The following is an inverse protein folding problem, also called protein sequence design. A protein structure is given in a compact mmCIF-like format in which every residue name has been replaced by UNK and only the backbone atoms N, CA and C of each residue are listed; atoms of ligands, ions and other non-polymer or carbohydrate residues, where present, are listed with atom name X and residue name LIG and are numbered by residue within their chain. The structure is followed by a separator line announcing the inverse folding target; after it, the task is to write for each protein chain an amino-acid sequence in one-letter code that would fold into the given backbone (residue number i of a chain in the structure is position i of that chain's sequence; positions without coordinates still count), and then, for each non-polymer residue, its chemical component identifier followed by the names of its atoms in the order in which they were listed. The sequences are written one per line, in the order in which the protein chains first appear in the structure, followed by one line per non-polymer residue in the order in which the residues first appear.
data_IF_963270002963
#
_entry.id   IF_963270002963
#
_cell.length_a   1.000
_cell.length_b   1.000
_cell.length_c   1.000
_cell.angle_alpha   90.00
_cell.angle_beta   90.00
_cell.angle_gamma   90.00
#
_symmetry.space_group_name_H-M   'P 1'
#
loop_
_entity.id
_entity.type
_entity.pdbx_description
1 polymer ?
#
# COMPACT_ATOMS: atom_id res chain seq x y z
N UNK A 1 9.35 7.23 0.36
CA UNK A 1 8.76 7.86 1.88
C UNK A 1 9.74 7.16 2.87
N UNK A 2 9.94 7.82 4.25
CA UNK A 2 10.38 7.37 5.43
C UNK A 2 9.20 6.55 5.55
N UNK A 3 9.20 5.06 5.83
CA UNK A 3 8.14 4.31 6.34
C UNK A 3 7.99 4.30 8.06
N UNK A 4 9.01 5.22 8.60
CA UNK A 4 9.02 5.44 10.21
C UNK A 4 8.18 6.03 10.63
N UNK A 5 7.76 7.55 9.48
CA UNK A 5 6.98 8.66 9.47
C UNK A 5 5.89 8.74 9.10
N UNK A 6 4.89 7.54 8.43
CA UNK A 6 4.27 7.77 7.26
C UNK A 6 2.70 8.64 8.00
N UNK A 7 2.27 9.81 7.24
CA UNK A 7 1.34 9.97 7.54
C UNK A 7 -0.26 9.65 8.15
N UNK A 8 -1.73 10.01 8.43
CA UNK A 8 -2.77 8.89 8.69
C UNK A 8 -3.28 9.36 7.29
N UNK A 9 -2.92 10.21 6.38
CA UNK A 9 -3.60 9.82 5.33
C UNK A 9 -3.04 10.83 4.40
N UNK A 10 -2.46 10.08 3.07
CA UNK A 10 -1.93 10.89 1.92
C UNK A 10 -2.10 10.86 0.91
N UNK A 11 -1.59 10.69 -0.61
CA UNK A 11 -2.02 10.66 -1.89
C UNK A 11 -1.22 10.26 -2.66
N UNK A 12 -1.51 9.24 -3.62
CA UNK A 12 0.32 8.45 -4.76
C UNK A 12 -0.73 8.70 -5.70
N UNK A 13 0.41 8.96 -7.07
CA UNK A 13 -0.11 9.11 -8.47
C UNK A 13 -0.67 7.42 -9.10
N UNK A 14 -1.51 7.60 -9.57
CA UNK A 14 -2.16 6.31 -10.17
C UNK A 14 -2.65 6.36 -11.48
N UNK A 15 -2.61 5.62 -12.97
CA UNK A 15 -3.04 6.38 -14.02
C UNK A 15 -3.61 7.57 -14.43
N UNK A 16 -1.93 8.27 -14.03
CA UNK A 16 -2.67 9.92 -14.37
C UNK A 16 -3.37 11.10 -13.31
N UNK A 17 -3.73 9.89 -12.61
CA UNK A 17 -4.53 10.89 -11.19
C UNK A 17 -3.74 10.40 -9.82
N UNK A 18 -4.15 11.60 -9.22
CA UNK A 18 -3.80 11.03 -7.46
C UNK A 18 -5.09 10.56 -7.16
N UNK A 19 -4.79 9.43 -6.02
CA UNK A 19 -5.46 8.48 -5.27
C UNK A 19 -5.33 8.77 -3.81
N UNK A 20 -6.26 8.90 -2.77
CA UNK A 20 -6.35 8.99 -1.32
C UNK A 20 -5.50 7.61 -0.82
N UNK A 21 -4.60 7.26 -0.01
CA UNK A 21 -3.91 6.51 0.82
C UNK A 21 -4.35 6.87 2.32
N UNK A 22 -5.23 5.83 3.17
CA UNK A 22 -5.31 5.59 5.05
C UNK A 22 -4.06 4.90 5.38
N UNK A 23 -3.72 5.44 6.15
CA UNK A 23 -2.45 4.53 7.12
C UNK A 23 -3.73 3.88 7.94
N UNK A 24 -4.09 2.27 7.73
CA UNK A 24 -4.50 1.67 9.05
C UNK A 24 -3.88 1.44 10.28
N UNK A 25 -2.67 1.05 9.85
CA UNK A 25 -1.81 0.57 10.90
C UNK A 25 -0.14 0.98 10.21
N UNK A 26 0.09 2.05 10.95
CA UNK A 26 2.08 2.37 10.17
C UNK A 26 2.67 0.90 10.52
N UNK A 27 2.77 0.35 12.17
CA UNK A 27 3.82 -0.54 12.51
C UNK A 27 3.59 -1.70 11.48
N UNK A 28 2.47 -1.95 11.05
CA UNK A 28 2.49 -3.30 10.35
C UNK A 28 2.68 -2.67 8.43
N UNK A 29 2.78 -1.70 8.15
CA UNK A 29 2.20 -0.95 6.71
C UNK A 29 1.04 -1.35 6.44
N UNK A 30 0.26 -1.40 7.22
CA UNK A 30 -1.11 -1.45 6.20
C UNK A 30 -1.92 -0.21 5.85
N UNK A 31 -2.53 -0.38 4.77
CA UNK A 31 -3.01 1.50 4.11
C UNK A 31 -4.19 0.48 3.43
N UNK A 32 -5.31 1.43 3.38
CA UNK A 32 -6.28 1.36 2.39
C UNK A 32 -6.23 2.36 1.20
N UNK A 33 -6.34 2.09 0.42
CA UNK A 33 -6.03 3.02 -0.92
C UNK A 33 -7.33 2.91 -1.80
N UNK A 34 -7.96 4.22 -1.98
CA UNK A 34 -9.52 4.66 -2.67
C UNK A 34 -9.40 4.59 -3.78
N UNK A 35 -9.74 3.82 -4.52
CA UNK A 35 -9.25 3.93 -6.42
C UNK A 35 -10.71 3.86 -6.58
N UNK A 36 -11.33 4.14 -8.07
CA UNK A 36 -12.27 4.40 -8.65
C UNK A 36 -13.91 3.78 -8.35
N UNK A 37 -12.70 2.30 -8.43
CA UNK A 37 -13.96 1.59 -8.75
C UNK A 37 -13.90 0.49 -7.33
N UNK A 38 -13.15 0.67 -6.30
CA UNK A 38 -13.10 0.16 -5.41
C UNK A 38 -11.85 0.32 -4.09
N UNK A 39 -12.09 0.36 -2.69
CA UNK A 39 -11.30 0.42 -1.84
C UNK A 39 -10.25 -0.77 -1.45
N UNK A 40 -9.24 -0.73 -1.72
CA UNK A 40 -7.71 -1.83 -1.81
C UNK A 40 -7.44 -1.60 -0.34
N UNK A 41 -7.63 -2.56 0.55
CA UNK A 41 -6.63 -2.79 1.63
C UNK A 41 -5.66 -3.81 1.37
N UNK A 42 -4.39 -3.15 1.65
CA UNK A 42 -2.91 -3.75 1.49
C UNK A 42 -2.04 -3.71 1.97
N UNK A 43 -1.45 -4.69 2.32
CA UNK A 43 -0.23 -4.82 3.35
C UNK A 43 1.12 -5.13 2.60
N UNK A 44 2.21 -4.48 3.81
CA UNK A 44 3.44 -5.52 3.55
C UNK A 44 3.84 -6.51 4.48
N UNK A 45 3.80 -7.77 4.19
CA UNK A 45 5.13 -8.40 4.86
C UNK A 45 6.03 -8.97 4.58
N UNK A 46 6.81 -9.65 4.91
CA UNK A 46 8.02 -10.53 4.90
C UNK A 46 8.05 -12.06 4.45
N UNK A 47 8.89 -12.22 3.42
CA UNK A 47 8.83 -13.80 3.55
C UNK A 47 9.96 -14.60 4.53
N UNK A 48 9.88 -15.63 4.55
CA UNK A 48 11.37 -16.50 5.28
C UNK A 48 12.12 -15.86 4.80
N UNK A 49 12.46 -15.41 4.13
CA UNK A 49 13.63 -15.04 3.69
C UNK A 49 14.28 -13.49 3.53
N UNK A 50 13.19 -12.95 4.31
CA UNK A 50 13.37 -11.65 4.38
C UNK A 50 12.54 -10.41 3.78
N UNK A 51 12.70 -11.29 2.48
CA UNK A 51 12.08 -10.59 1.18
C UNK A 51 10.65 -9.50 1.75
N UNK A 52 10.43 -8.03 1.62
CA UNK A 52 9.46 -7.43 1.54
C UNK A 52 8.34 -7.56 0.07
N UNK A 53 7.17 -8.18 0.52
CA UNK A 53 6.15 -8.63 -0.35
C UNK A 53 4.80 -7.17 0.05
N UNK A 54 3.94 -7.12 -1.14
CA UNK A 54 2.56 -6.23 -1.47
C UNK A 54 2.12 -6.88 -1.33
N UNK A 55 0.57 -7.21 0.16
CA UNK A 55 0.04 -8.32 -0.65
C UNK A 55 -1.46 -7.31 -0.53
N UNK A 56 -2.74 -8.03 -1.08
CA UNK A 56 -3.86 -7.16 -0.64
C UNK A 56 -4.88 -8.08 0.40
N UNK A 57 -5.50 -7.89 1.00
CA UNK A 57 -6.49 -8.49 2.08
C UNK A 57 -7.30 -9.44 1.24
N UNK A 58 -7.48 -10.66 2.15
CA UNK A 58 -7.86 -12.14 1.48
C UNK A 58 -7.62 -12.42 0.33
N UNK A 59 -6.65 -11.64 -0.55
CA UNK A 59 -5.84 -12.14 -1.97
C UNK A 59 -4.40 -12.60 -2.15
N UNK A 60 -3.94 -12.66 -0.74
CA UNK A 60 -2.81 -12.88 -1.10
C UNK A 60 -1.71 -11.34 -2.00
N UNK A 61 -0.38 -11.76 -2.56
CA UNK A 61 0.17 -11.23 -3.48
C UNK A 61 -0.33 -11.30 -4.59
N UNK A 62 -1.22 -9.82 -5.17
CA UNK A 62 -1.57 -9.67 -6.60
C UNK A 62 -0.60 -8.57 -7.31
N UNK A 63 -0.94 -8.92 -8.36
CA UNK A 63 -0.12 -7.56 -8.92
C UNK A 63 -0.60 -6.03 -9.57
N UNK A 64 -2.12 -5.92 -8.73
CA UNK A 64 -2.24 -4.29 -8.21
C UNK A 64 -1.63 -4.23 -6.80
N UNK A 65 -1.66 -5.09 -6.10
CA UNK A 65 -1.14 -4.92 -4.99
C UNK A 65 0.46 -4.36 -4.93
N UNK A 66 0.96 -5.36 -5.41
CA UNK A 66 2.91 -4.61 -6.00
C UNK A 66 2.83 -3.45 -6.53
N UNK A 67 1.78 -2.75 -7.68
CA UNK A 67 1.94 -1.47 -8.25
C UNK A 67 1.55 -0.64 -6.84
N UNK A 68 0.69 -0.65 -6.66
CA UNK A 68 0.40 0.12 -5.47
C UNK A 68 1.43 0.02 -4.08
N UNK A 69 1.75 -0.92 -3.73
CA UNK A 69 3.05 -0.59 -2.75
C UNK A 69 3.83 0.12 -3.17
N UNK A 70 4.39 -0.34 -4.67
CA UNK A 70 5.88 0.51 -5.12
C UNK A 70 5.47 2.04 -5.18
N UNK A 71 4.25 2.08 -5.25
CA UNK A 71 3.94 4.07 -5.27
C UNK A 71 3.98 4.35 -4.31
N UNK A 72 3.24 3.51 -2.83
CA UNK A 72 3.12 4.43 -1.67
C UNK A 72 4.94 4.27 -0.96
N UNK A 73 6.09 3.39 -1.50
CA UNK A 73 7.37 3.21 -1.16
C UNK A 73 8.08 4.69 -1.78
N UNK A 74 7.54 5.19 -3.30
CA UNK A 74 8.05 6.13 -3.97
C UNK A 74 7.50 7.53 -3.32
N UNK A 75 6.15 7.31 -2.79
CA UNK A 75 6.07 8.89 -1.94
C UNK A 75 6.63 9.52 -1.11
#
# INVERSE_FOLDING_TARGET
MNLESIPGTFTIPYRQTKVKVETKCSTYKCFVVHLPDADHEIFMSKDNLGSSHWNEAFKGETALARELGKLIEAC
#
